data_IF_038831521757
#
_entry.id   IF_038831521757
#
_cell.length_a   1.000
_cell.length_b   1.000
_cell.length_c   1.000
_cell.angle_alpha   90.00
_cell.angle_beta   90.00
_cell.angle_gamma   90.00
#
_symmetry.space_group_name_H-M   'P 1'
#
loop_
_entity.id
_entity.type
_entity.pdbx_description
1 polymer ?
#
# COMPACT_ATOMS: atom_id res chain seq x y z
N UNK A 1 -41.70 -0.78 41.44
CA UNK A 1 -40.91 -0.10 42.15
C UNK A 1 -40.10 0.59 41.55
N UNK A 2 -40.10 2.11 42.16
CA UNK A 2 -38.79 3.04 41.36
C UNK A 2 -37.53 2.74 41.50
N UNK A 3 -36.86 2.66 40.45
CA UNK A 3 -35.58 2.55 40.69
C UNK A 3 -34.55 4.03 41.07
N UNK A 4 -33.65 3.16 41.88
CA UNK A 4 -32.66 4.20 42.18
C UNK A 4 -31.70 4.85 41.33
N UNK A 5 -32.03 6.43 40.97
CA UNK A 5 -31.33 6.81 39.97
C UNK A 5 -29.86 7.29 40.58
N UNK A 6 -29.02 7.23 40.11
CA UNK A 6 -28.04 7.19 40.33
C UNK A 6 -27.14 8.64 39.44
N UNK A 7 -26.81 9.79 40.14
CA UNK A 7 -26.58 10.81 38.94
C UNK A 7 -24.94 10.50 39.36
N UNK A 8 -24.36 10.65 38.39
CA UNK A 8 -23.22 10.12 37.93
C UNK A 8 -22.50 11.00 37.92
N UNK A 9 -21.49 11.70 37.93
CA UNK A 9 -20.22 12.85 37.40
C UNK A 9 -19.39 12.39 37.03
N UNK A 10 -18.58 13.09 36.27
CA UNK A 10 -17.29 12.77 35.58
C UNK A 10 -16.05 13.40 36.63
N UNK A 11 -15.28 12.65 36.71
CA UNK A 11 -14.06 13.00 37.97
C UNK A 11 -13.10 13.32 37.09
N UNK A 12 -12.46 12.94 36.22
CA UNK A 12 -11.20 13.54 35.27
C UNK A 12 -11.46 13.75 33.51
N UNK A 13 -10.61 14.69 33.46
CA UNK A 13 -10.50 14.78 31.87
C UNK A 13 -9.42 15.03 31.32
N UNK A 14 -9.04 14.28 30.50
CA UNK A 14 -7.56 14.08 29.68
C UNK A 14 -6.33 13.84 30.61
N UNK A 15 -6.43 13.09 32.00
CA UNK A 15 -6.00 12.49 32.92
C UNK A 15 -5.83 13.70 34.03
N UNK A 16 -6.79 14.91 33.95
CA UNK A 16 -6.51 16.17 35.30
C UNK A 16 -7.62 15.55 35.57
N UNK A 17 -7.92 16.02 37.06
CA UNK A 17 -8.95 15.99 37.79
C UNK A 17 -9.87 17.25 37.65
N UNK A 18 -11.43 17.00 37.85
CA UNK A 18 -12.18 18.40 37.28
C UNK A 18 -12.37 18.98 38.65
N UNK A 19 -12.11 18.47 39.79
CA UNK A 19 -12.32 18.89 41.18
C UNK A 19 -10.98 18.56 42.15
N UNK A 20 -10.67 19.92 43.18
CA UNK A 20 -9.82 19.69 43.47
C UNK A 20 -10.28 19.21 44.85
N UNK A 21 -9.24 18.88 45.92
CA UNK A 21 -9.80 17.69 47.22
C UNK A 21 -10.50 18.76 48.19
N UNK A 22 -11.03 19.76 48.05
CA UNK A 22 -12.29 20.77 48.73
C UNK A 22 -13.39 20.17 48.27
N UNK A 23 -13.45 19.60 46.58
CA UNK A 23 -14.90 19.48 46.02
C UNK A 23 -15.20 20.86 45.02
N UNK A 24 -14.50 21.61 45.09
CA UNK A 24 -14.61 22.84 44.38
C UNK A 24 -14.38 22.63 42.36
N UNK A 25 -14.80 22.63 41.87
CA UNK A 25 -15.03 22.82 40.70
C UNK A 25 -13.19 23.47 40.00
N UNK A 26 -12.99 23.08 39.57
CA UNK A 26 -11.00 23.24 39.41
C UNK A 26 -10.81 24.22 37.87
N UNK A 27 -12.16 23.67 37.19
CA UNK A 27 -12.31 23.91 35.01
C UNK A 27 -13.26 24.96 35.54
N UNK A 28 -13.16 26.35 34.23
CA UNK A 28 -13.61 26.89 34.22
C UNK A 28 -14.84 26.57 32.99
N UNK A 29 -16.22 27.10 32.88
CA UNK A 29 -17.16 26.72 31.91
C UNK A 29 -16.03 26.67 30.70
N UNK A 30 -15.37 27.63 30.02
CA UNK A 30 -14.96 27.73 28.79
C UNK A 30 -13.76 26.53 28.48
N UNK A 31 -13.09 26.37 29.31
CA UNK A 31 -11.84 25.44 29.54
C UNK A 31 -12.09 24.56 28.65
N UNK A 32 -13.90 23.74 29.39
CA UNK A 32 -13.77 22.32 28.88
C UNK A 32 -14.29 22.13 27.27
N UNK A 33 -14.92 23.59 27.24
CA UNK A 33 -15.42 23.59 25.78
C UNK A 33 -13.88 23.47 24.73
N UNK A 34 -12.81 24.54 25.36
CA UNK A 34 -11.36 24.42 24.66
C UNK A 34 -11.05 22.74 24.42
N UNK A 35 -11.22 22.08 25.31
CA UNK A 35 -10.84 21.05 25.38
C UNK A 35 -11.43 19.86 24.54
N UNK A 36 -12.76 20.08 24.58
CA UNK A 36 -13.43 19.48 23.94
C UNK A 36 -13.07 19.65 21.97
N UNK A 37 -13.11 20.93 21.35
CA UNK A 37 -12.93 21.09 20.28
C UNK A 37 -11.48 21.24 19.88
N UNK A 38 -10.30 21.27 20.77
CA UNK A 38 -8.99 20.60 20.69
C UNK A 38 -9.03 18.99 20.42
N UNK A 39 -9.59 18.17 21.21
CA UNK A 39 -9.88 16.71 21.14
C UNK A 39 -10.51 16.43 19.67
N UNK A 40 -11.46 17.11 19.27
CA UNK A 40 -12.44 16.94 18.16
C UNK A 40 -11.30 17.37 16.91
N UNK A 41 -10.66 18.60 16.82
CA UNK A 41 -9.28 19.22 15.90
C UNK A 41 -8.66 17.78 15.81
N UNK A 42 -8.39 17.42 16.90
CA UNK A 42 -7.10 16.33 17.03
C UNK A 42 -7.58 14.92 15.96
N UNK A 43 -8.59 14.60 16.59
CA UNK A 43 -9.46 13.37 16.02
C UNK A 43 -9.83 13.77 14.34
N UNK A 44 -9.96 14.61 13.95
CA UNK A 44 -9.74 15.23 12.21
C UNK A 44 -8.76 14.81 11.73
N UNK A 45 -6.99 15.77 12.80
CA UNK A 45 -5.82 15.65 12.40
C UNK A 45 -5.41 13.97 11.49
N UNK A 46 -6.29 13.16 12.75
CA UNK A 46 -5.54 12.11 12.65
C UNK A 46 -6.30 11.29 11.83
N UNK A 47 -7.44 11.07 11.30
CA UNK A 47 -8.58 10.53 10.36
C UNK A 47 -8.40 11.14 8.88
N UNK A 48 -7.66 12.56 8.47
CA UNK A 48 -6.91 13.33 7.79
C UNK A 48 -5.94 12.23 7.52
N UNK A 49 -5.05 12.20 8.42
CA UNK A 49 -3.75 11.26 8.15
C UNK A 49 -3.82 9.72 7.57
N UNK A 50 -5.01 9.36 8.60
CA UNK A 50 -4.93 7.85 7.98
C UNK A 50 -5.86 7.77 6.70
N UNK A 51 -6.61 8.80 5.76
CA UNK A 51 -7.13 8.76 4.66
C UNK A 51 -5.64 9.04 3.67
N UNK A 52 -4.92 10.00 4.15
CA UNK A 52 -3.60 9.81 3.21
C UNK A 52 -3.36 8.48 3.18
N UNK A 53 -3.03 7.61 3.91
CA UNK A 53 -1.82 6.68 4.27
C UNK A 53 -2.85 5.29 3.54
N UNK A 54 -3.98 5.80 3.41
CA UNK A 54 -4.87 5.16 3.00
C UNK A 54 -4.71 5.00 1.05
N UNK A 55 -4.80 6.02 0.75
CA UNK A 55 -4.81 6.84 -0.66
C UNK A 55 -3.14 5.99 -0.87
N UNK A 56 -2.29 6.07 0.01
CA UNK A 56 -0.85 5.54 -0.91
C UNK A 56 -0.98 4.45 -0.86
N UNK A 57 -1.81 3.31 -0.06
CA UNK A 57 -1.60 2.07 -0.08
C UNK A 57 -2.21 1.44 -1.37
N UNK A 58 -3.40 1.99 -1.95
CA UNK A 58 -4.44 1.58 -2.73
C UNK A 58 -4.08 2.53 -4.11
N UNK A 59 -3.14 3.29 -4.37
CA UNK A 59 -2.26 3.68 -5.16
C UNK A 59 -0.83 3.02 -5.37
N UNK A 60 -0.14 2.51 -4.70
CA UNK A 60 0.73 1.21 -4.54
C UNK A 60 0.14 0.19 -5.08
N UNK A 61 -1.14 -0.62 -4.73
CA UNK A 61 -1.93 -1.64 -5.36
C UNK A 61 -2.40 -1.58 -6.54
N UNK A 62 -2.63 -0.20 -7.19
CA UNK A 62 -3.41 0.02 -8.34
C UNK A 62 -2.40 -0.26 -9.26
N UNK A 63 -1.32 0.46 -8.95
CA UNK A 63 -0.04 0.26 -9.66
C UNK A 63 0.65 -0.98 -9.89
N UNK A 64 0.56 -1.80 -9.23
CA UNK A 64 0.85 -2.95 -9.32
C UNK A 64 -0.19 -3.78 -10.22
N UNK A 65 -1.34 -3.96 -9.59
CA UNK A 65 -2.48 -4.79 -10.38
C UNK A 65 -2.38 -4.00 -12.30
N UNK A 66 -1.66 -2.80 -12.77
CA UNK A 66 -2.07 -2.81 -13.83
C UNK A 66 -0.56 -3.33 -14.39
N UNK A 67 0.31 -3.55 -13.83
CA UNK A 67 1.48 -4.19 -14.28
C UNK A 67 1.03 -5.46 -14.65
N UNK A 68 0.15 -6.45 -13.36
CA UNK A 68 -0.18 -7.56 -13.56
C UNK A 68 -1.05 -7.62 -14.65
N UNK A 69 -2.11 -6.32 -15.23
CA UNK A 69 -3.13 -6.61 -15.96
C UNK A 69 -2.18 -6.89 -17.36
N UNK A 70 -1.29 -5.58 -17.62
CA UNK A 70 -0.46 -5.58 -18.72
C UNK A 70 0.30 -6.93 -19.20
N UNK A 71 0.83 -7.93 -18.15
CA UNK A 71 1.43 -8.83 -18.26
C UNK A 71 0.56 -9.67 -19.11
N UNK A 72 -0.95 -10.22 -18.09
CA UNK A 72 -1.99 -10.92 -18.39
C UNK A 72 -2.41 -10.62 -19.78
N UNK A 73 -2.60 -9.35 -20.15
CA UNK A 73 -2.91 -9.13 -21.83
C UNK A 73 -2.38 -9.58 -22.74
N UNK A 74 -0.94 -9.44 -22.19
CA UNK A 74 0.21 -9.86 -22.98
C UNK A 74 0.28 -11.52 -23.47
N UNK A 75 0.01 -11.99 -21.97
CA UNK A 75 -0.36 -13.90 -22.58
C UNK A 75 -1.46 -14.22 -22.92
N UNK A 76 -2.53 -13.24 -22.73
CA UNK A 76 -3.62 -13.53 -23.66
C UNK A 76 -3.12 -13.65 -25.00
N UNK A 77 -3.38 -12.53 -25.17
CA UNK A 77 -2.90 -12.11 -26.98
C UNK A 77 -1.74 -13.49 -27.35
N UNK A 78 -1.04 -13.49 -26.69
CA UNK A 78 -0.13 -14.90 -27.06
C UNK A 78 -0.57 -16.06 -27.11
N UNK A 79 -1.31 -16.81 -26.45
CA UNK A 79 -2.45 -17.77 -25.80
C UNK A 79 -3.58 -17.49 -27.25
N UNK A 80 -3.70 -16.56 -27.46
CA UNK A 80 -4.74 -16.56 -29.09
C UNK A 80 -3.98 -16.54 -30.56
N UNK A 81 -3.04 -15.96 -30.25
CA UNK A 81 -1.93 -16.38 -31.62
C UNK A 81 -1.61 -18.03 -31.53
N UNK A 82 -1.55 -18.83 -30.41
CA UNK A 82 -1.05 -19.82 -30.42
C UNK A 82 -2.36 -20.84 -30.91
N UNK A 83 -3.47 -20.50 -30.10
CA UNK A 83 -4.80 -21.11 -30.33
C UNK A 83 -4.93 -21.25 -32.27
N UNK A 84 -5.30 -20.10 -33.01
CA UNK A 84 -5.28 -19.63 -34.20
C UNK A 84 -4.27 -20.98 -34.77
N UNK A 85 -3.17 -20.73 -34.41
CA UNK A 85 -1.95 -21.53 -35.32
C UNK A 85 -2.08 -23.00 -34.96
N UNK A 86 -2.25 -23.34 -33.64
CA UNK A 86 -3.09 -24.92 -33.95
C UNK A 86 -4.12 -25.28 -34.17
N UNK A 87 -5.69 -24.28 -34.50
CA UNK A 87 -6.51 -24.61 -35.32
C UNK A 87 -6.13 -24.64 -36.73
N UNK A 88 -4.90 -24.04 -37.23
CA UNK A 88 -4.40 -23.84 -38.61
C UNK A 88 -3.80 -24.83 -38.78
N UNK A 89 -3.49 -25.92 -37.84
CA UNK A 89 -2.13 -26.41 -38.16
C UNK A 89 -2.43 -27.88 -38.85
N UNK A 90 -2.03 -28.55 -39.56
CA UNK A 90 -2.32 -29.81 -40.42
C UNK A 90 -1.35 -30.83 -40.32
N UNK A 91 -1.78 -31.74 -39.01
CA UNK A 91 -0.89 -32.74 -38.64
C UNK A 91 0.07 -33.63 -40.20
N UNK A 92 -0.74 -33.75 -41.44
CA UNK A 92 -0.46 -34.80 -42.39
C UNK A 92 0.95 -34.29 -42.92
N UNK A 93 1.03 -32.61 -42.84
CA UNK A 93 2.66 -31.74 -43.96
C UNK A 93 3.16 -32.21 -42.99
N UNK A 94 3.03 -32.30 -41.65
CA UNK A 94 4.61 -32.21 -41.08
C UNK A 94 5.39 -33.78 -41.26
N UNK A 95 6.61 -34.12 -41.80
CA UNK A 95 7.49 -35.11 -41.76
C UNK A 95 8.30 -35.25 -40.88
N UNK A 96 7.53 -36.26 -40.35
CA UNK A 96 8.41 -36.98 -39.13
C UNK A 96 9.16 -37.80 -39.28
N UNK A 97 10.69 -36.54 -39.21
CA UNK A 97 12.12 -37.38 -39.80
C UNK A 97 12.51 -38.72 -38.75
N UNK A 98 12.01 -39.80 -39.42
CA UNK A 98 12.39 -40.90 -38.78
C UNK A 98 14.02 -40.72 -38.49
N UNK A 99 14.40 -41.08 -37.06
CA UNK A 99 15.94 -40.90 -36.57
C UNK A 99 16.54 -42.42 -37.34
N UNK A 100 17.13 -42.27 -38.21
CA UNK A 100 18.31 -43.20 -38.93
C UNK A 100 19.26 -42.67 -38.53
N UNK A 101 19.55 -41.89 -37.80
CA UNK A 101 20.87 -41.70 -37.05
C UNK A 101 20.75 -41.20 -35.95
N UNK A 102 21.02 -40.95 -34.59
CA UNK A 102 21.30 -40.01 -33.53
C UNK A 102 21.71 -38.82 -33.50
N UNK A 103 22.91 -38.66 -34.75
CA UNK A 103 23.69 -37.26 -35.01
C UNK A 103 22.54 -35.95 -35.23
N UNK A 104 21.70 -36.08 -35.48
CA UNK A 104 20.82 -35.12 -35.56
C UNK A 104 19.85 -34.69 -34.50
N UNK A 105 20.45 -34.94 -33.15
CA UNK A 105 19.68 -34.68 -31.83
C UNK A 105 21.03 -33.11 -31.59
N UNK A 106 20.92 -32.10 -32.45
CA UNK A 106 21.16 -30.51 -31.85
C UNK A 106 20.05 -30.57 -30.84
N UNK A 107 20.79 -30.48 -29.17
CA UNK A 107 19.71 -29.70 -28.95
C UNK A 107 19.78 -28.41 -29.03
N UNK A 108 18.20 -27.78 -29.86
CA UNK A 108 17.85 -26.42 -30.05
C UNK A 108 17.86 -25.80 -28.78
N UNK A 109 19.30 -25.39 -28.64
CA UNK A 109 18.98 -24.26 -27.27
C UNK A 109 18.54 -23.48 -27.88
N UNK A 110 17.00 -23.50 -27.16
CA UNK A 110 16.52 -21.92 -27.32
C UNK A 110 16.52 -20.77 -26.53
N UNK A 111 18.23 -20.46 -26.26
CA UNK A 111 18.65 -19.36 -25.59
C UNK A 111 18.39 -17.96 -26.36
N UNK A 112 18.25 -18.00 -27.45
CA UNK A 112 18.02 -16.76 -28.52
C UNK A 112 16.58 -15.78 -28.42
N UNK A 113 16.02 -16.18 -27.74
CA UNK A 113 14.16 -15.84 -27.37
C UNK A 113 14.37 -14.47 -26.24
N UNK A 114 14.81 -15.55 -24.57
CA UNK A 114 14.71 -15.61 -23.38
C UNK A 114 15.17 -14.39 -23.08
N UNK A 115 16.90 -14.05 -23.24
CA UNK A 115 17.56 -13.43 -22.77
C UNK A 115 17.88 -12.08 -22.95
N UNK A 116 17.03 -11.63 -24.10
CA UNK A 116 17.17 -10.19 -24.62
C UNK A 116 15.55 -10.19 -23.91
N UNK A 117 14.77 -10.21 -24.30
CA UNK A 117 13.36 -10.42 -23.18
C UNK A 117 13.38 -9.82 -21.67
N UNK A 118 14.33 -10.61 -21.00
CA UNK A 118 14.55 -10.68 -19.70
C UNK A 118 15.23 -9.61 -19.82
N UNK A 119 16.26 -9.24 -20.47
CA UNK A 119 16.96 -7.89 -20.17
C UNK A 119 16.06 -6.67 -19.93
N UNK A 120 15.26 -6.22 -21.01
CA UNK A 120 14.98 -5.72 -21.29
C UNK A 120 13.48 -5.57 -20.34
N UNK A 121 12.74 -6.57 -19.68
CA UNK A 121 11.84 -6.42 -18.99
C UNK A 121 12.67 -6.14 -17.27
N UNK A 122 13.33 -6.71 -17.34
CA UNK A 122 14.64 -6.64 -15.89
C UNK A 122 14.90 -4.96 -15.83
N UNK A 123 15.37 -4.13 -16.75
CA UNK A 123 16.05 -3.11 -17.04
C UNK A 123 15.01 -2.19 -16.67
N UNK A 124 13.30 -2.48 -17.25
CA UNK A 124 12.33 -1.76 -17.17
C UNK A 124 11.81 -1.31 -15.78
N UNK A 125 11.77 -3.07 -15.07
CA UNK A 125 11.14 -3.04 -13.39
C UNK A 125 12.45 -2.57 -12.63
N UNK A 126 13.77 -2.37 -12.95
CA UNK A 126 14.67 -1.79 -12.12
C UNK A 126 14.79 -0.56 -12.48
N UNK A 127 14.36 0.22 -13.13
CA UNK A 127 14.17 1.65 -13.62
C UNK A 127 12.77 2.57 -12.98
N UNK A 128 11.61 1.63 -13.06
CA UNK A 128 10.44 2.09 -12.16
C UNK A 128 10.66 1.87 -10.97
N UNK A 129 11.37 0.89 -9.87
CA UNK A 129 11.78 0.43 -8.76
C UNK A 129 13.14 1.79 -8.17
N UNK A 130 14.17 1.73 -9.06
CA UNK A 130 14.96 3.17 -8.65
C UNK A 130 14.36 4.21 -8.99
N UNK A 131 13.47 4.73 -9.67
CA UNK A 131 12.77 6.08 -9.61
C UNK A 131 11.94 6.17 -8.37
N UNK A 132 10.96 5.39 -7.77
CA UNK A 132 10.31 5.24 -6.45
C UNK A 132 11.33 5.38 -5.11
N UNK A 133 12.85 4.74 -5.40
CA UNK A 133 13.56 4.81 -4.05
C UNK A 133 14.22 6.50 -4.24
N UNK A 134 14.80 7.26 -5.34
CA UNK A 134 14.90 8.71 -5.38
C UNK A 134 13.64 9.10 -4.44
N UNK A 135 12.33 9.52 -4.98
CA UNK A 135 11.05 10.19 -4.27
C UNK A 135 10.98 9.49 -2.81
N UNK A 136 11.84 8.14 -2.91
CA UNK A 136 11.47 7.63 -0.89
C UNK A 136 12.43 8.42 -0.17
N UNK A 137 13.64 8.77 -0.92
CA UNK A 137 14.43 9.38 -0.07
C UNK A 137 14.65 11.03 0.07
N UNK A 138 13.56 11.31 -0.75
CA UNK A 138 13.22 12.77 -0.45
C UNK A 138 12.03 13.25 0.83
N UNK A 139 11.23 12.23 0.67
CA UNK A 139 10.20 12.04 1.50
C UNK A 139 10.38 11.47 2.98
N UNK A 140 11.34 10.87 3.00
CA UNK A 140 12.03 10.99 4.31
C UNK A 140 12.81 11.76 5.55
N UNK A 141 13.11 13.01 4.47
CA UNK A 141 14.48 13.81 4.93
C UNK A 141 13.18 15.07 5.21
N UNK A 142 11.93 15.16 5.19
CA UNK A 142 11.16 16.32 5.75
C UNK A 142 10.35 15.87 6.92
N UNK A 143 10.60 14.40 6.92
CA UNK A 143 9.49 14.10 8.10
C UNK A 143 9.91 13.98 9.76
N UNK A 144 10.91 14.48 9.76
CA UNK A 144 11.90 14.63 11.26
C UNK A 144 12.48 15.44 11.85
N UNK A 145 11.77 16.49 11.41
CA UNK A 145 11.66 17.67 12.29
C UNK A 145 10.30 18.61 12.32
N UNK A 146 9.61 17.84 13.31
CA UNK A 146 8.65 18.51 14.18
C UNK A 146 8.70 18.22 15.17
N UNK A 147 8.82 19.18 16.20
CA UNK A 147 9.21 18.93 17.23
C UNK A 147 7.56 17.96 18.04
N UNK A 148 7.99 17.23 18.92
CA UNK A 148 6.93 16.45 19.66
C UNK A 148 7.15 17.32 20.56
N UNK A 149 6.13 17.94 21.09
CA UNK A 149 5.73 19.24 22.13
C UNK A 149 5.96 18.42 23.65
N UNK A 150 7.18 19.05 23.80
CA UNK A 150 6.69 18.27 25.42
C UNK A 150 5.72 19.00 25.90
N UNK A 151 4.72 18.44 26.57
CA UNK A 151 4.06 19.18 27.47
C UNK A 151 4.93 19.18 29.10
N UNK A 152 5.25 20.12 28.95
CA UNK A 152 6.00 20.64 29.78
C UNK A 152 4.68 21.42 31.22
N UNK A 153 4.08 20.23 32.53
CA UNK A 153 3.52 20.97 33.33
C UNK A 153 4.65 21.55 34.04
N UNK A 154 3.91 22.66 34.18
CA UNK A 154 4.36 23.73 35.38
C UNK A 154 3.33 23.78 36.27
N UNK A 155 3.75 23.84 37.71
CA UNK A 155 3.01 24.02 38.97
C UNK A 155 1.91 25.43 38.84
#
# INVERSE_FOLDING_TARGET
MPFVERVVEPTFLSRTSLRDENGKQKVTDEELQAVTNCTLSNALRQLASLVLLAEDIFSELTGQLEVIRERSKTAQAKIETISELVEKYDPKKVPVHMIESLSNFSPRNKARGINQAKKSCVAKINYAHNKNRHLLVATRRCHLTSPIIPFLGSV
#
